data_IF_762540615051
#
_entry.id   IF_762540615051
#
_cell.length_a   1.000
_cell.length_b   1.000
_cell.length_c   1.000
_cell.angle_alpha   90.00
_cell.angle_beta   90.00
_cell.angle_gamma   90.00
#
_symmetry.space_group_name_H-M   'P 1'
#
loop_
_entity.id
_entity.type
_entity.pdbx_description
1 polymer ?
#
# COMPACT_ATOMS: atom_id res chain seq x y z
N UNK A 1 -7.21 3.35 36.11
CA UNK A 1 -7.28 1.48 36.34
C UNK A 1 -8.56 1.21 35.21
N UNK A 2 -8.60 0.34 34.21
CA UNK A 2 -9.26 -0.26 33.66
C UNK A 2 -9.47 0.20 32.19
N UNK A 3 -8.45 -0.52 31.15
CA UNK A 3 -8.62 -0.52 30.27
C UNK A 3 -7.63 -1.87 29.50
N UNK A 4 -8.17 -2.74 29.64
CA UNK A 4 -6.99 -4.07 29.61
C UNK A 4 -7.54 -5.08 29.06
N UNK A 5 -9.10 -5.53 28.60
CA UNK A 5 -9.54 -6.28 28.56
C UNK A 5 -10.47 -6.70 27.41
N UNK A 6 -10.21 -5.72 25.86
CA UNK A 6 -10.69 -5.59 24.90
C UNK A 6 -10.02 -6.72 23.74
N UNK A 7 -8.54 -6.90 23.79
CA UNK A 7 -7.40 -7.70 23.04
C UNK A 7 -8.03 -9.07 22.96
N UNK A 8 -7.97 -9.59 24.31
CA UNK A 8 -8.35 -11.04 24.91
C UNK A 8 -9.87 -11.86 24.78
N UNK A 9 -10.80 -10.48 24.37
CA UNK A 9 -12.29 -11.21 23.99
C UNK A 9 -11.87 -11.61 22.57
N UNK A 10 -11.09 -10.90 21.19
CA UNK A 10 -11.12 -10.86 19.98
C UNK A 10 -10.94 -12.24 19.58
N UNK A 11 -9.36 -12.12 20.71
CA UNK A 11 -8.31 -13.67 19.90
C UNK A 11 -8.64 -15.19 20.77
N UNK A 12 -10.08 -14.98 21.44
CA UNK A 12 -11.14 -15.81 21.67
C UNK A 12 -12.28 -16.55 21.37
N UNK A 13 -12.98 -15.44 20.73
CA UNK A 13 -13.90 -15.67 19.68
C UNK A 13 -13.48 -16.58 18.31
N UNK A 14 -12.02 -16.15 17.64
CA UNK A 14 -11.30 -16.79 16.78
C UNK A 14 -10.79 -18.15 17.21
N UNK A 15 -11.02 -18.55 18.39
CA UNK A 15 -10.57 -20.03 18.36
C UNK A 15 -11.73 -20.71 19.23
N UNK A 16 -12.89 -20.13 19.24
CA UNK A 16 -14.24 -20.75 19.35
C UNK A 16 -14.90 -21.47 18.00
N UNK A 17 -14.46 -20.73 17.01
CA UNK A 17 -15.39 -21.10 15.70
C UNK A 17 -14.51 -22.46 15.25
N UNK A 18 -13.32 -22.98 15.89
CA UNK A 18 -12.66 -23.99 15.09
C UNK A 18 -13.01 -25.56 15.93
N UNK A 19 -14.14 -25.66 16.74
CA UNK A 19 -14.18 -26.50 17.93
C UNK A 19 -15.55 -26.89 18.06
N UNK A 20 -16.22 -26.35 17.45
CA UNK A 20 -17.87 -27.21 17.32
C UNK A 20 -18.42 -27.84 16.14
N UNK A 21 -17.69 -28.84 16.03
CA UNK A 21 -17.87 -30.25 15.17
C UNK A 21 -17.53 -31.72 16.36
N UNK A 22 -17.86 -31.75 17.38
CA UNK A 22 -18.04 -32.51 18.44
C UNK A 22 -19.18 -33.00 19.10
N UNK A 23 -20.19 -33.68 18.43
CA UNK A 23 -21.67 -34.25 19.18
C UNK A 23 -20.89 -34.90 20.64
N UNK A 24 -21.17 -34.82 21.88
CA UNK A 24 -21.08 -35.59 22.96
C UNK A 24 -22.23 -36.24 23.25
N UNK A 25 -22.01 -37.59 23.27
CA UNK A 25 -23.14 -38.67 23.45
C UNK A 25 -22.07 -39.13 24.94
N UNK A 26 -22.87 -39.37 25.76
CA UNK A 26 -22.49 -39.94 27.11
C UNK A 26 -22.24 -41.66 27.30
N UNK A 27 -21.33 -42.16 27.35
CA UNK A 27 -21.10 -43.40 27.85
C UNK A 27 -19.62 -44.51 27.24
N UNK A 28 -19.15 -45.10 28.05
CA UNK A 28 -18.17 -45.76 28.24
C UNK A 28 -16.73 -45.57 27.36
N UNK A 29 -15.71 -45.87 28.27
CA UNK A 29 -14.00 -45.65 27.88
C UNK A 29 -13.80 -47.28 27.69
N UNK A 30 -13.60 -47.66 26.31
CA UNK A 30 -13.07 -48.79 26.27
C UNK A 30 -11.91 -48.26 25.51
N UNK A 31 -10.23 -48.22 26.36
CA UNK A 31 -8.81 -48.03 25.17
C UNK A 31 -9.02 -49.30 24.15
N UNK A 32 -9.57 -48.97 23.19
CA UNK A 32 -8.52 -49.73 22.41
C UNK A 32 -7.17 -49.60 21.65
N UNK A 33 -6.11 -50.03 21.09
CA UNK A 33 -4.91 -49.55 21.18
C UNK A 33 -4.86 -49.03 19.46
N UNK A 34 -4.71 -47.88 19.19
CA UNK A 34 -4.80 -47.42 18.20
C UNK A 34 -4.25 -48.22 16.59
N UNK A 35 -4.82 -48.50 15.74
CA UNK A 35 -4.96 -49.24 14.42
C UNK A 35 -3.35 -48.47 14.12
N UNK A 36 -2.48 -48.87 13.69
CA UNK A 36 -1.43 -49.25 12.58
C UNK A 36 -1.45 -48.89 11.55
N UNK A 37 -2.21 -47.59 10.75
CA UNK A 37 -2.63 -47.32 9.65
C UNK A 37 -1.30 -48.04 8.50
N UNK A 38 -1.17 -49.12 8.13
CA UNK A 38 -0.24 -49.11 6.89
C UNK A 38 -1.17 -48.48 5.83
N UNK A 39 -0.50 -47.50 5.35
CA UNK A 39 -1.15 -46.28 4.21
C UNK A 39 -0.83 -47.82 2.50
N UNK A 40 -1.92 -48.36 2.64
CA UNK A 40 -2.04 -48.63 1.34
C UNK A 40 -2.18 -47.46 0.32
N UNK A 41 -1.53 -46.92 -0.31
CA UNK A 41 -1.53 -45.83 -1.76
C UNK A 41 -2.34 -46.52 -2.66
N UNK A 42 -3.85 -46.04 -2.51
CA UNK A 42 -4.68 -47.30 -3.25
C UNK A 42 -4.98 -46.03 -4.54
N UNK A 43 -5.18 -46.46 -5.86
CA UNK A 43 -5.03 -44.96 -7.48
C UNK A 43 -6.81 -44.94 -7.18
N UNK A 44 -7.51 -45.06 -5.85
CA UNK A 44 -8.81 -44.60 -6.36
C UNK A 44 -8.66 -43.39 -5.03
N UNK A 45 -7.69 -43.23 -4.33
CA UNK A 45 -7.86 -42.00 -3.44
C UNK A 45 -6.98 -40.93 -3.87
N UNK A 46 -6.41 -41.28 -4.88
CA UNK A 46 -5.18 -39.83 -6.08
C UNK A 46 -6.39 -39.41 -6.93
N UNK A 47 -7.49 -40.44 -7.07
CA UNK A 47 -8.26 -39.88 -8.20
C UNK A 47 -9.31 -38.79 -7.69
N UNK A 48 -9.74 -39.70 -6.37
CA UNK A 48 -10.46 -38.29 -5.60
C UNK A 48 -10.08 -37.12 -5.59
N UNK A 49 -8.73 -37.51 -4.88
CA UNK A 49 -8.37 -35.89 -4.93
C UNK A 49 -7.84 -34.71 -5.91
N UNK A 50 -7.62 -35.57 -7.07
CA UNK A 50 -7.97 -34.83 -8.09
C UNK A 50 -8.54 -34.21 -8.57
N UNK A 51 -10.24 -34.84 -8.69
CA UNK A 51 -11.23 -34.69 -8.77
C UNK A 51 -12.14 -33.12 -7.77
N UNK A 52 -12.08 -33.33 -6.69
CA UNK A 52 -12.20 -32.70 -5.92
C UNK A 52 -11.21 -31.52 -5.88
N UNK A 53 -9.75 -31.72 -6.18
CA UNK A 53 -8.81 -30.57 -6.63
C UNK A 53 -9.52 -29.67 -7.69
N UNK A 54 -10.06 -30.29 -8.88
CA UNK A 54 -10.68 -29.96 -10.10
C UNK A 54 -11.60 -29.26 -9.84
N UNK A 55 -12.79 -29.63 -9.10
CA UNK A 55 -13.68 -28.89 -8.78
C UNK A 55 -13.68 -27.91 -7.88
N UNK A 56 -12.40 -27.63 -6.87
CA UNK A 56 -11.97 -26.62 -6.61
C UNK A 56 -11.57 -24.98 -6.97
N UNK A 57 -10.59 -25.24 -8.18
CA UNK A 57 -10.53 -24.95 -8.77
C UNK A 57 -11.69 -24.12 -9.59
N UNK A 58 -12.30 -25.26 -10.36
CA UNK A 58 -13.93 -24.60 -11.20
C UNK A 58 -14.35 -23.55 -10.16
N UNK A 59 -14.30 -23.68 -8.53
CA UNK A 59 -15.32 -22.34 -8.23
C UNK A 59 -14.78 -21.47 -7.90
N UNK A 60 -13.15 -21.60 -7.52
CA UNK A 60 -11.93 -20.52 -7.51
C UNK A 60 -12.34 -19.62 -8.72
N UNK A 61 -12.15 -20.58 -9.69
CA UNK A 61 -12.16 -19.44 -10.70
C UNK A 61 -13.51 -18.42 -11.21
N UNK A 62 -14.78 -19.65 -10.79
CA UNK A 62 -16.30 -18.56 -11.52
C UNK A 62 -16.01 -17.48 -10.18
N UNK A 63 -15.65 -17.45 -8.98
CA UNK A 63 -15.27 -16.36 -7.85
C UNK A 63 -14.69 -15.88 -8.13
N UNK A 64 -13.58 -15.57 -8.75
CA UNK A 64 -12.75 -14.40 -9.19
C UNK A 64 -13.52 -14.04 -10.67
N UNK A 65 -14.25 -14.94 -11.68
CA UNK A 65 -14.52 -14.18 -12.66
C UNK A 65 -16.44 -13.47 -12.39
N UNK A 66 -16.68 -13.62 -11.17
CA UNK A 66 -17.78 -13.14 -10.55
C UNK A 66 -17.55 -11.54 -9.92
N UNK A 67 -16.02 -11.62 -8.63
CA UNK A 67 -15.83 -10.58 -7.96
C UNK A 67 -14.82 -9.96 -8.35
N UNK A 68 -14.30 -10.01 -9.11
CA UNK A 68 -12.59 -9.50 -9.76
C UNK A 68 -12.84 -9.39 -11.29
N UNK A 69 -13.55 -9.49 -11.82
CA UNK A 69 -13.43 -9.08 -13.40
C UNK A 69 -15.07 -8.84 -13.76
N UNK A 70 -16.52 -9.15 -13.15
CA UNK A 70 -17.49 -8.69 -13.72
C UNK A 70 -17.90 -7.59 -13.01
N UNK A 71 -18.13 -6.33 -13.59
CA UNK A 71 -18.57 -4.99 -13.35
C UNK A 71 -20.43 -5.24 -11.87
N UNK A 72 -20.69 -6.24 -12.57
CA UNK A 72 -22.01 -6.36 -11.30
C UNK A 72 -21.63 -7.19 -10.40
N UNK A 73 -20.60 -8.24 -10.18
CA UNK A 73 -19.89 -8.75 -8.77
C UNK A 73 -18.47 -7.78 -7.89
N UNK A 74 -17.91 -6.79 -8.81
CA UNK A 74 -17.15 -5.90 -8.25
C UNK A 74 -17.89 -4.82 -7.85
N UNK A 75 -19.13 -4.70 -8.16
CA UNK A 75 -20.07 -3.56 -7.11
C UNK A 75 -20.80 -4.38 -5.90
N UNK A 76 -21.03 -5.60 -5.91
CA UNK A 76 -22.09 -6.55 -5.05
C UNK A 76 -20.67 -6.79 -3.76
N UNK A 77 -19.28 -7.19 -4.12
CA UNK A 77 -18.16 -7.13 -3.32
C UNK A 77 -17.71 -5.65 -2.50
N UNK A 78 -17.91 -4.44 -3.14
CA UNK A 78 -17.76 -3.31 -3.06
C UNK A 78 -18.43 -3.08 -1.38
N UNK A 79 -19.53 -2.87 -2.16
CA UNK A 79 -20.75 -3.18 -1.17
C UNK A 79 -20.81 -3.61 0.37
N UNK A 80 -20.46 -4.93 0.01
CA UNK A 80 -20.41 -5.56 0.98
C UNK A 80 -19.13 -5.34 1.77
N UNK A 81 -17.89 -4.79 1.47
CA UNK A 81 -16.78 -4.20 2.16
C UNK A 81 -17.25 -2.74 3.07
N UNK A 82 -18.14 -2.40 1.96
CA UNK A 82 -18.45 -0.81 3.03
C UNK A 82 -19.00 -0.72 3.98
N UNK A 83 -19.85 -2.70 4.41
CA UNK A 83 -20.73 -3.13 5.39
C UNK A 83 -19.81 -3.05 6.24
N UNK A 84 -19.02 -4.05 6.44
CA UNK A 84 -17.93 -4.69 7.09
C UNK A 84 -17.22 -3.72 7.70
N UNK A 85 -16.43 -2.70 7.03
CA UNK A 85 -15.47 -1.88 7.75
C UNK A 85 -16.09 -0.40 8.02
N UNK A 86 -16.87 -0.58 7.30
CA UNK A 86 -17.87 0.99 7.00
C UNK A 86 -17.57 1.87 7.03
N UNK A 87 -18.47 2.84 6.97
CA UNK A 87 -17.64 4.10 5.57
C UNK A 87 -17.75 5.34 6.59
N UNK A 88 -16.69 6.33 5.91
CA UNK A 88 -16.64 7.72 7.19
C UNK A 88 -17.39 8.82 5.92
N UNK A 89 -18.18 9.15 6.39
CA UNK A 89 -18.80 10.35 5.59
C UNK A 89 -18.32 11.63 5.76
N UNK A 90 -17.09 11.99 6.26
CA UNK A 90 -16.23 13.82 6.36
C UNK A 90 -16.04 13.51 5.12
N UNK A 91 -16.98 15.07 4.79
CA UNK A 91 -16.61 15.64 3.27
C UNK A 91 -14.98 16.07 2.43
N UNK A 92 -14.40 16.75 3.96
CA UNK A 92 -13.12 17.11 3.31
C UNK A 92 -12.07 15.72 2.79
N UNK A 93 -12.48 14.88 4.25
CA UNK A 93 -11.66 13.86 3.32
C UNK A 93 -11.81 13.37 2.42
N UNK A 94 -13.53 12.63 1.98
CA UNK A 94 -13.39 12.26 0.82
C UNK A 94 -13.06 13.28 -0.77
N UNK A 95 -13.47 14.16 -0.44
CA UNK A 95 -13.59 15.37 -1.78
C UNK A 95 -11.74 15.37 -1.10
N UNK A 96 -10.97 15.36 -0.47
CA UNK A 96 -9.60 15.38 -1.00
C UNK A 96 -9.02 14.01 -1.11
N UNK A 97 -9.32 12.99 -1.47
CA UNK A 97 -9.12 11.57 -1.80
C UNK A 97 -10.19 11.89 -3.32
N UNK A 98 -11.07 12.10 -3.85
CA UNK A 98 -11.29 12.04 -5.12
C UNK A 98 -10.44 12.88 -5.70
N UNK A 99 -10.03 13.82 -5.37
CA UNK A 99 -9.31 14.58 -5.98
C UNK A 99 -7.67 14.21 -6.36
N UNK A 100 -7.20 13.40 -5.28
CA UNK A 100 -6.14 12.57 -5.63
C UNK A 100 -6.21 11.06 -6.34
N UNK A 101 -7.24 10.71 -6.17
CA UNK A 101 -7.82 9.44 -7.09
C UNK A 101 -7.96 9.66 -8.85
N UNK A 102 -8.34 10.90 -8.65
CA UNK A 102 -8.44 11.73 -10.40
C UNK A 102 -7.29 11.73 -11.08
N UNK A 103 -6.02 12.14 -10.30
CA UNK A 103 -4.97 13.14 -10.25
C UNK A 103 -4.51 11.02 -10.74
N UNK A 104 -4.47 10.63 -9.85
CA UNK A 104 -3.54 9.20 -10.27
C UNK A 104 -4.11 9.05 -11.76
N UNK A 105 -5.75 8.52 -11.26
CA UNK A 105 -6.44 7.98 -12.69
C UNK A 105 -5.84 8.00 -13.73
N UNK A 106 -5.31 9.78 -13.86
CA UNK A 106 -5.27 10.21 -15.51
C UNK A 106 -3.51 9.69 -15.52
N UNK A 107 -2.90 10.23 -14.69
CA UNK A 107 -1.42 9.43 -14.49
C UNK A 107 -1.22 8.41 -14.69
N UNK A 108 -1.96 7.18 -14.47
CA UNK A 108 -1.74 5.90 -15.05
C UNK A 108 -2.67 5.54 -16.24
N UNK A 109 -3.46 6.48 -16.76
CA UNK A 109 -3.66 5.98 -18.36
C UNK A 109 -3.23 6.48 -19.27
N UNK A 110 -1.97 7.55 -18.58
CA UNK A 110 -0.92 8.34 -19.71
C UNK A 110 -0.21 7.07 -20.11
N UNK A 111 0.09 6.13 -19.20
CA UNK A 111 1.40 4.76 -19.19
C UNK A 111 0.50 3.60 -19.55
N UNK A 112 -0.38 3.35 -18.72
CA UNK A 112 -1.24 2.21 -18.89
C UNK A 112 -2.90 2.30 -18.87
N UNK A 113 -3.40 2.51 -20.59
CA UNK A 113 -4.99 3.12 -20.65
C UNK A 113 -6.18 2.16 -19.89
N UNK A 114 -5.74 0.80 -19.57
CA UNK A 114 -6.53 -0.18 -19.37
C UNK A 114 -7.37 -0.07 -17.67
N UNK A 115 -6.63 1.00 -16.99
CA UNK A 115 -6.97 1.54 -15.86
C UNK A 115 -8.71 1.93 -16.58
N UNK A 116 -9.35 2.65 -17.59
CA UNK A 116 -10.32 3.21 -17.92
C UNK A 116 -10.98 2.32 -17.89
N UNK A 117 -10.83 0.45 -18.32
CA UNK A 117 -12.12 -0.72 -18.78
C UNK A 117 -11.67 -1.02 -17.54
N UNK A 118 -11.58 -1.13 -16.27
CA UNK A 118 -11.74 -1.48 -15.10
C UNK A 118 -10.79 0.01 -13.97
N UNK A 119 -12.47 0.94 -13.53
CA UNK A 119 -12.62 1.59 -12.84
C UNK A 119 -11.80 1.24 -11.73
N UNK A 120 -11.53 2.09 -10.72
CA UNK A 120 -11.52 1.90 -8.94
C UNK A 120 -12.57 2.02 -8.20
N UNK A 121 -13.40 1.44 -7.25
CA UNK A 121 -13.78 1.69 -6.41
C UNK A 121 -12.97 1.98 -5.01
N UNK A 122 -13.64 3.21 -4.17
CA UNK A 122 -12.56 3.31 -3.03
C UNK A 122 -13.74 4.14 -2.19
N UNK A 123 -13.51 4.02 -0.44
CA UNK A 123 -14.23 4.56 0.39
C UNK A 123 -13.55 4.66 1.54
N UNK A 124 -13.14 5.60 2.15
CA UNK A 124 -12.66 5.80 3.50
C UNK A 124 -13.61 5.04 4.68
N UNK A 125 -12.70 4.36 5.37
CA UNK A 125 -13.12 3.76 6.63
C UNK A 125 -13.15 4.47 7.94
N UNK A 126 -13.29 3.92 9.10
CA UNK A 126 -13.32 4.13 10.54
C UNK A 126 -12.26 3.32 11.26
N UNK A 127 -11.88 2.64 10.59
CA UNK A 127 -10.45 2.63 11.78
C UNK A 127 -9.30 3.15 11.44
N UNK A 128 -8.98 3.71 12.48
CA UNK A 128 -7.56 4.09 12.89
C UNK A 128 -6.11 4.26 13.19
N UNK A 129 -6.41 2.59 12.90
CA UNK A 129 -5.01 2.18 11.95
C UNK A 129 -4.04 2.80 10.73
N UNK A 130 -2.73 3.09 10.60
CA UNK A 130 -2.21 3.48 9.52
C UNK A 130 -2.21 2.14 8.42
N UNK A 131 -3.34 2.38 7.42
CA UNK A 131 -4.00 1.22 6.38
C UNK A 131 -4.30 1.60 5.34
N UNK A 132 -4.13 1.35 4.12
CA UNK A 132 -4.68 1.46 3.00
C UNK A 132 -4.65 -0.07 2.12
N UNK A 133 -5.98 -0.79 1.32
CA UNK A 133 -5.00 -1.54 0.69
C UNK A 133 -6.46 -1.62 -0.63
N UNK A 134 -5.97 -2.35 -1.66
CA UNK A 134 -6.44 -3.06 -2.89
C UNK A 134 -7.15 -4.29 -3.07
N UNK A 135 -8.24 -4.55 -3.23
CA UNK A 135 -8.15 -6.33 -2.99
C UNK A 135 -9.23 -6.43 -4.44
N UNK A 136 -9.71 -7.45 -4.65
CA UNK A 136 -10.64 -8.22 -5.71
C UNK A 136 -11.66 -6.99 -6.49
N UNK A 137 -11.24 -6.94 -7.69
CA UNK A 137 -12.39 -5.62 -8.77
C UNK A 137 -11.91 -4.68 -8.63
N UNK A 138 -10.82 -4.42 -8.27
CA UNK A 138 -9.72 -2.80 -8.19
C UNK A 138 -10.79 -1.84 -6.84
N UNK A 139 -11.24 -2.66 -5.98
CA UNK A 139 -11.95 -2.02 -4.73
C UNK A 139 -10.77 -1.54 -3.65
N UNK A 140 -10.94 -0.17 -3.60
CA UNK A 140 -9.94 0.14 -2.14
C UNK A 140 -10.72 0.27 -0.82
N UNK A 141 -9.92 0.29 0.51
CA UNK A 141 -10.38 0.73 1.81
C UNK A 141 -9.34 1.72 1.40
N UNK A 142 -9.60 2.63 2.15
CA UNK A 142 -8.20 3.79 3.64
C UNK A 142 -9.39 3.76 4.76
N UNK A 143 -8.13 3.63 5.60
CA UNK A 143 -8.45 3.79 6.80
C UNK A 143 -8.12 5.05 7.12
N UNK A 144 -8.99 6.10 8.17
CA UNK A 144 -9.01 7.26 8.65
C UNK A 144 -7.73 7.49 9.57
N UNK A 145 -7.05 6.33 9.86
CA UNK A 145 -5.72 6.07 10.24
C UNK A 145 -4.33 7.05 9.55
N UNK A 146 -4.74 6.45 8.06
CA UNK A 146 -3.78 6.82 6.94
C UNK A 146 -3.54 8.86 7.10
N UNK A 147 -4.77 8.93 7.34
CA UNK A 147 -4.46 10.95 7.06
C UNK A 147 -4.10 11.21 8.91
N UNK A 148 -3.75 10.48 9.93
CA UNK A 148 -3.69 11.59 11.28
C UNK A 148 -1.48 10.99 10.98
N UNK A 149 -1.73 10.27 9.65
CA UNK A 149 0.20 10.24 10.11
C UNK A 149 0.65 10.62 8.55
N UNK A 150 -0.43 10.89 7.67
CA UNK A 150 -0.18 11.55 6.10
C UNK A 150 -0.74 12.80 6.34
N UNK A 151 -0.16 13.56 6.32
CA UNK A 151 -0.93 15.14 6.18
C UNK A 151 -0.63 15.97 4.69
N UNK A 152 0.57 15.18 3.98
CA UNK A 152 0.55 15.53 2.50
C UNK A 152 -0.25 15.14 1.68
N UNK A 153 -0.29 15.84 0.33
CA UNK A 153 -1.01 14.50 -0.44
C UNK A 153 -0.41 14.61 -1.38
N UNK A 154 0.81 14.34 -1.62
CA UNK A 154 1.96 13.80 -2.37
C UNK A 154 2.18 12.69 -1.94
N UNK A 155 2.44 11.89 -0.29
CA UNK A 155 2.83 11.00 0.13
C UNK A 155 1.32 10.12 0.37
N UNK A 156 0.20 11.04 0.68
CA UNK A 156 -1.13 9.78 0.29
C UNK A 156 -1.22 9.21 -1.40
N UNK A 157 -0.82 10.22 -2.28
CA UNK A 157 -1.15 9.71 -3.34
C UNK A 157 0.45 8.64 -3.66
N UNK A 158 1.53 8.54 -3.15
CA UNK A 158 2.35 7.30 -3.24
C UNK A 158 1.35 6.43 -2.60
N UNK A 159 1.27 6.35 -1.83
CA UNK A 159 0.08 5.10 -1.27
C UNK A 159 -0.68 4.14 -1.94
N UNK A 160 -1.64 5.34 -2.43
CA UNK A 160 -2.46 5.05 -3.73
C UNK A 160 -2.25 5.05 -4.22
N UNK A 161 -1.02 4.88 -5.35
CA UNK A 161 -0.68 4.78 -6.08
C UNK A 161 0.22 2.97 -6.21
N UNK A 162 1.20 3.19 -5.17
CA UNK A 162 1.29 1.70 -4.46
C UNK A 162 0.10 0.63 -4.40
N UNK A 163 -1.06 1.09 -4.08
CA UNK A 163 -2.47 -0.06 -4.03
C UNK A 163 -3.39 -0.12 -5.50
N UNK A 164 -3.25 1.09 -6.14
CA UNK A 164 -3.07 0.98 -7.83
C UNK A 164 -2.54 0.24 -8.39
N UNK A 165 -1.06 0.01 -8.23
CA UNK A 165 -0.24 -0.98 -8.86
C UNK A 165 -0.62 -2.35 -8.20
N UNK A 166 -0.74 -2.67 -6.65
CA UNK A 166 -1.45 -3.79 -7.04
C UNK A 166 -2.57 -4.44 -7.92
N UNK A 167 -3.10 -3.54 -7.98
CA UNK A 167 -4.96 -3.30 -8.71
C UNK A 167 -4.71 -3.82 -9.93
N UNK A 168 -3.56 -2.75 -10.79
CA UNK A 168 -3.34 -2.95 -12.28
C UNK A 168 -2.67 -4.39 -12.91
N UNK A 169 -2.16 -4.75 -11.47
CA UNK A 169 -1.16 -6.13 -11.96
C UNK A 169 -2.08 -7.16 -11.62
N UNK A 170 -3.10 -7.20 -10.87
CA UNK A 170 -4.60 -8.25 -10.25
C UNK A 170 -3.85 -9.12 -9.45
N UNK A 171 -2.95 -8.12 -8.51
CA UNK A 171 -2.31 -8.81 -7.25
C UNK A 171 -3.11 -9.78 -6.14
N UNK A 172 -4.44 -8.99 -5.87
CA UNK A 172 -5.24 -9.75 -5.05
C UNK A 172 -5.82 -10.43 -5.63
N UNK A 173 -6.16 -10.72 -6.93
CA UNK A 173 -6.55 -12.05 -7.48
C UNK A 173 -5.66 -12.99 -7.64
N UNK A 174 -4.28 -12.84 -7.64
CA UNK A 174 -2.89 -13.39 -8.06
C UNK A 174 -2.79 -14.13 -6.53
N UNK A 175 -2.73 -13.53 -5.37
CA UNK A 175 -3.01 -13.77 -4.39
C UNK A 175 -4.04 -14.59 -3.54
N UNK A 176 -4.98 -14.12 -4.08
CA UNK A 176 -6.62 -15.12 -3.51
C UNK A 176 -6.24 -16.90 -4.63
N UNK A 177 -5.45 -16.99 -5.91
CA UNK A 177 -5.10 -18.19 -6.48
C UNK A 177 -4.33 -18.78 -5.61
N UNK A 178 -3.78 -17.93 -4.72
CA UNK A 178 -2.00 -18.86 -3.89
C UNK A 178 -2.80 -19.54 -2.70
N UNK A 179 -3.65 -18.51 -1.75
CA UNK A 179 -4.22 -18.63 -0.21
C UNK A 179 -5.77 -19.26 -0.16
N UNK A 180 -6.50 -19.12 -1.01
CA UNK A 180 -7.53 -20.12 -0.51
C UNK A 180 -7.49 -21.61 -1.75
N UNK A 181 -7.67 -22.39 -0.77
CA UNK A 181 -7.24 -23.88 -0.75
C UNK A 181 -8.72 -24.06 -0.67
N UNK A 182 -9.40 -25.12 -1.21
CA UNK A 182 -10.70 -25.90 -1.51
C UNK A 182 -11.23 -25.68 0.18
N UNK A 183 -10.80 -25.63 1.15
CA UNK A 183 -11.23 -25.82 2.50
C UNK A 183 -11.92 -24.48 2.88
N UNK A 184 -11.11 -23.46 2.54
CA UNK A 184 -12.46 -22.52 2.88
C UNK A 184 -13.05 -21.87 2.06
N UNK A 185 -13.04 -22.06 0.64
CA UNK A 185 -14.31 -22.16 0.13
C UNK A 185 -15.20 -22.89 0.27
N UNK A 186 -15.20 -24.01 0.65
CA UNK A 186 -16.06 -25.41 1.10
C UNK A 186 -16.76 -25.02 2.39
N UNK A 187 -16.05 -24.30 3.01
CA UNK A 187 -16.44 -23.98 4.47
C UNK A 187 -17.39 -23.08 3.93
N UNK A 188 -17.52 -22.54 3.15
CA UNK A 188 -18.20 -21.01 2.87
C UNK A 188 -19.72 -21.48 2.66
N UNK A 189 -19.86 -23.07 1.97
CA UNK A 189 -21.56 -23.42 1.68
C UNK A 189 -22.12 -22.93 2.56
N UNK A 190 -22.88 -21.78 2.76
CA UNK A 190 -23.53 -21.33 3.96
C UNK A 190 -23.02 -20.26 4.52
N UNK A 191 -21.80 -19.86 4.32
CA UNK A 191 -21.43 -18.49 5.12
C UNK A 191 -22.35 -17.06 4.29
N UNK A 192 -21.94 -15.87 4.56
CA UNK A 192 -22.69 -14.79 3.90
C UNK A 192 -21.39 -14.10 2.98
N UNK A 193 -21.48 -13.51 1.89
CA UNK A 193 -20.70 -12.61 1.38
C UNK A 193 -20.11 -11.86 2.33
N UNK A 194 -20.09 -11.47 3.64
CA UNK A 194 -19.50 -10.57 4.02
C UNK A 194 -18.45 -11.26 5.15
N UNK A 195 -18.51 -12.75 4.95
CA UNK A 195 -17.89 -13.51 5.45
C UNK A 195 -16.67 -14.06 4.75
N UNK A 196 -16.96 -14.08 3.17
CA UNK A 196 -15.88 -14.19 2.22
C UNK A 196 -15.07 -13.08 1.87
N UNK A 197 -15.60 -11.92 2.04
CA UNK A 197 -14.98 -10.77 1.75
C UNK A 197 -13.85 -10.67 2.67
N UNK A 198 -14.16 -10.61 3.97
CA UNK A 198 -13.23 -10.97 5.10
C UNK A 198 -12.18 -11.71 5.06
N UNK A 199 -12.04 -12.59 4.45
CA UNK A 199 -11.35 -14.15 4.71
C UNK A 199 -10.57 -13.34 2.98
N UNK A 200 -11.06 -13.11 1.86
CA UNK A 200 -10.24 -12.68 0.96
C UNK A 200 -9.37 -11.81 1.33
N UNK A 201 -9.94 -10.37 1.86
CA UNK A 201 -9.15 -9.72 2.29
C UNK A 201 -7.93 -10.23 3.41
N UNK A 202 -8.05 -10.73 4.15
CA UNK A 202 -7.40 -11.23 5.46
C UNK A 202 -6.16 -12.33 4.78
N UNK A 203 -6.20 -12.99 3.56
CA UNK A 203 -5.86 -14.00 2.94
C UNK A 203 -5.06 -13.22 1.30
N UNK A 204 -4.58 -12.36 1.17
CA UNK A 204 -4.41 -11.58 0.29
C UNK A 204 -2.71 -12.17 -0.27
N UNK A 205 -2.04 -12.71 0.29
CA UNK A 205 -0.77 -13.34 0.29
C UNK A 205 -0.05 -12.65 -0.77
N UNK A 206 0.03 -11.55 -0.78
CA UNK A 206 1.01 -10.33 -1.03
C UNK A 206 2.48 -10.72 -0.73
N UNK A 207 3.31 -10.73 -2.11
CA UNK A 207 4.90 -11.16 -1.95
C UNK A 207 5.56 -10.05 -2.08
N UNK A 208 6.89 -10.50 -1.40
CA UNK A 208 8.19 -9.29 -1.92
C UNK A 208 8.09 -8.74 -3.11
N UNK A 209 8.01 -9.82 -4.32
CA UNK A 209 8.05 -9.71 -5.58
C UNK A 209 6.92 -8.59 -6.32
N UNK A 210 5.58 -8.69 -5.51
CA UNK A 210 4.70 -8.11 -6.19
C UNK A 210 4.72 -6.57 -5.45
N UNK A 211 5.08 -6.39 -4.16
CA UNK A 211 5.28 -5.40 -3.21
C UNK A 211 6.55 -4.51 -4.46
N UNK A 212 7.60 -4.84 -4.83
CA UNK A 212 8.64 -4.44 -5.49
C UNK A 212 8.32 -3.71 -6.74
N UNK A 213 7.22 -4.84 -7.50
CA UNK A 213 6.37 -4.79 -8.54
C UNK A 213 5.36 -3.49 -8.40
N UNK A 214 4.48 -3.26 -7.65
CA UNK A 214 3.68 -2.14 -7.25
C UNK A 214 4.22 -0.61 -6.77
N UNK A 215 5.66 -0.95 -6.04
CA UNK A 215 6.69 -0.05 -5.82
C UNK A 215 6.94 0.77 -6.74
N UNK A 216 7.62 -0.32 -7.80
CA UNK A 216 7.67 0.30 -9.23
C UNK A 216 7.03 0.84 -10.16
N UNK A 217 5.79 0.58 -9.80
CA UNK A 217 4.43 1.49 -10.53
C UNK A 217 4.21 2.44 -10.15
N UNK A 218 3.95 2.40 -8.57
CA UNK A 218 3.75 3.78 -7.89
C UNK A 218 5.02 4.79 -7.85
N UNK A 219 6.21 4.79 -8.43
CA UNK A 219 7.29 5.40 -8.65
C UNK A 219 6.76 5.98 -10.60
N UNK A 220 6.60 4.82 -11.23
CA UNK A 220 6.00 5.60 -12.38
C UNK A 220 4.76 6.54 -12.59
N UNK A 221 4.12 6.34 -11.82
CA UNK A 221 2.64 6.82 -11.65
C UNK A 221 2.99 8.35 -11.24
N UNK A 222 3.84 8.61 -10.23
CA UNK A 222 3.88 9.67 -9.56
C UNK A 222 5.01 10.86 -10.35
N UNK A 223 6.09 9.77 -10.80
CA UNK A 223 6.74 11.10 -11.86
C UNK A 223 5.91 11.47 -13.42
N UNK A 224 4.49 10.50 -13.69
CA UNK A 224 3.74 11.23 -14.56
C UNK A 224 2.43 11.60 -14.06
N UNK A 225 2.47 12.42 -12.76
CA UNK A 225 1.07 13.32 -12.40
C UNK A 225 2.21 14.24 -11.56
N UNK A 226 0.93 15.23 -11.22
CA UNK A 226 1.62 16.94 -9.96
C UNK A 226 2.40 16.40 -9.24
N UNK A 227 2.50 15.82 -8.24
CA UNK A 227 2.85 15.22 -7.74
C UNK A 227 4.60 14.95 -7.68
N UNK A 228 5.02 15.41 -5.92
CA UNK A 228 6.25 15.62 -6.29
C UNK A 228 7.17 14.09 -6.14
N UNK A 229 8.07 13.99 -7.21
CA UNK A 229 8.53 12.21 -6.79
C UNK A 229 9.05 11.86 -5.73
N UNK A 230 9.68 12.90 -4.73
CA UNK A 230 10.63 12.39 -3.72
C UNK A 230 9.59 11.96 -2.63
N UNK A 231 8.05 12.58 -2.90
CA UNK A 231 7.32 12.35 -2.05
C UNK A 231 7.41 10.71 -1.89
N UNK A 232 8.42 9.39 -2.81
CA UNK A 232 7.85 8.07 -2.86
C UNK A 232 9.22 7.32 -1.40
N UNK A 233 10.02 8.30 -1.38
CA UNK A 233 11.06 8.21 -0.23
C UNK A 233 10.88 8.62 0.84
N UNK A 234 10.17 9.61 0.61
CA UNK A 234 9.69 10.67 1.70
C UNK A 234 8.36 9.94 3.06
N UNK A 235 7.71 9.24 2.53
CA UNK A 235 6.62 8.20 3.36
C UNK A 235 7.01 7.43 3.86
N UNK A 236 8.26 6.56 3.33
CA UNK A 236 9.25 5.58 3.87
C UNK A 236 9.83 6.25 5.46
N UNK A 237 10.17 7.28 4.91
CA UNK A 237 11.24 8.28 6.00
C UNK A 237 10.25 8.89 7.24
N UNK A 238 8.63 9.42 6.92
CA UNK A 238 8.13 9.44 7.94
C UNK A 238 7.23 7.94 8.72
N UNK A 239 7.04 6.94 8.38
CA UNK A 239 6.88 5.85 8.45
C UNK A 239 7.64 5.22 9.41
N UNK A 240 8.89 5.11 9.40
CA UNK A 240 10.11 4.67 10.23
C UNK A 240 9.87 5.51 11.62
N UNK A 241 10.09 6.63 10.99
CA UNK A 241 9.79 7.82 12.50
C UNK A 241 8.79 7.49 13.15
N UNK A 242 7.64 7.75 12.92
CA UNK A 242 6.43 7.56 13.41
C UNK A 242 6.22 5.81 14.22
N UNK A 243 7.19 4.99 13.02
CA UNK A 243 6.88 3.29 13.91
C UNK A 243 7.75 3.50 15.20
N UNK A 244 8.78 4.38 15.26
CA UNK A 244 9.82 4.02 16.56
C UNK A 244 8.58 4.42 17.43
N UNK A 245 8.03 5.74 17.67
CA UNK A 245 6.72 6.04 18.79
C UNK A 245 5.46 5.60 19.06
N UNK A 246 5.26 4.98 17.96
CA UNK A 246 3.78 4.69 17.85
C UNK A 246 4.04 3.10 16.75
N UNK A 247 4.48 2.04 17.52
CA UNK A 247 4.45 0.61 16.27
C UNK A 247 3.48 -0.19 15.90
N UNK A 248 2.06 0.12 17.16
CA UNK A 248 1.15 -1.18 17.26
C UNK A 248 0.27 0.06 16.30
N UNK A 249 0.11 1.22 15.44
CA UNK A 249 -0.60 2.19 14.52
C UNK A 249 0.17 1.03 12.99
N UNK A 250 1.38 0.61 13.32
CA UNK A 250 1.49 0.70 11.60
C UNK A 250 1.53 -1.14 11.31
N UNK A 251 1.25 -1.66 12.91
CA UNK A 251 1.41 -3.67 12.92
C UNK A 251 0.82 -3.73 11.44
N UNK A 252 -0.45 -3.58 10.96
CA UNK A 252 -1.06 -3.88 10.39
C UNK A 252 -0.85 -3.76 8.85
N UNK A 253 -0.21 -2.47 8.67
CA UNK A 253 0.64 -2.30 7.70
C UNK A 253 2.29 -2.76 6.70
N UNK A 254 3.17 -3.12 8.15
CA UNK A 254 4.05 -3.84 7.94
C UNK A 254 3.53 -5.33 7.71
N UNK A 255 2.33 -5.69 8.07
CA UNK A 255 1.90 -7.43 8.13
C UNK A 255 1.54 -7.88 6.34
N UNK A 256 0.59 -6.80 6.02
CA UNK A 256 0.19 -6.62 4.45
C UNK A 256 0.94 -6.38 3.77
N UNK A 257 2.01 -5.46 3.70
CA UNK A 257 2.86 -4.67 3.29
C UNK A 257 4.38 -5.66 3.13
N UNK A 258 4.94 -7.00 3.20
CA UNK A 258 6.23 -7.47 3.77
C UNK A 258 7.44 -7.39 2.71
N UNK A 259 8.06 -6.00 3.95
CA UNK A 259 9.06 -5.54 3.13
C UNK A 259 10.24 -5.69 3.08
N UNK A 260 11.44 -5.62 2.71
CA UNK A 260 12.68 -6.33 2.90
C UNK A 260 13.67 -4.87 3.22
N UNK A 261 13.55 -4.23 3.80
CA UNK A 261 14.14 -3.24 4.64
C UNK A 261 14.42 -1.68 4.03
N UNK A 262 14.49 -1.66 2.52
CA UNK A 262 14.98 -0.94 2.28
C UNK A 262 14.34 -0.19 0.98
N UNK A 263 13.40 0.19 1.22
CA UNK A 263 12.05 0.73 0.21
C UNK A 263 12.52 1.98 -0.02
N UNK A 264 13.09 2.62 1.06
CA UNK A 264 13.36 4.41 0.84
C UNK A 264 14.38 4.22 0.23
N UNK A 265 15.33 3.39 0.43
CA UNK A 265 16.85 3.70 -0.21
C UNK A 265 16.75 3.16 -1.97
N UNK A 266 15.63 2.50 -2.29
CA UNK A 266 15.28 1.37 -3.26
C UNK A 266 14.93 3.26 -4.47
N UNK A 267 13.99 3.59 -3.54
CA UNK A 267 13.30 4.88 -4.34
C UNK A 267 14.32 6.06 -4.22
N UNK A 268 15.16 6.38 -3.42
CA UNK A 268 16.44 7.48 -3.95
C UNK A 268 17.09 7.12 -4.90
N UNK A 269 17.26 5.73 -5.19
CA UNK A 269 18.44 5.00 -6.96
C UNK A 269 17.26 5.58 -7.70
N UNK A 270 15.57 5.04 -7.81
CA UNK A 270 15.10 5.65 -8.99
C UNK A 270 15.14 6.71 -9.05
N UNK A 271 14.95 7.74 -8.42
CA UNK A 271 15.23 9.38 -7.79
C UNK A 271 16.85 9.62 -8.44
N UNK A 272 17.62 9.35 -8.30
CA UNK A 272 19.06 9.36 -8.93
C UNK A 272 19.34 9.05 -10.30
N UNK A 273 18.69 7.85 -10.98
CA UNK A 273 18.33 7.21 -12.30
C UNK A 273 17.36 8.71 -13.36
N UNK A 274 16.50 9.12 -12.25
CA UNK A 274 15.31 9.98 -12.90
C UNK A 274 15.74 11.29 -13.07
N UNK A 275 17.01 11.49 -12.31
CA UNK A 275 17.82 13.14 -12.13
C UNK A 275 18.73 12.77 -13.57
N UNK A 276 18.71 12.00 -14.58
CA UNK A 276 20.09 11.10 -15.03
C UNK A 276 20.96 11.05 -14.60
N UNK A 277 21.25 10.99 -13.13
CA UNK A 277 22.14 10.58 -12.03
C UNK A 277 23.43 12.06 -11.68
N UNK A 278 22.01 12.91 -11.75
CA UNK A 278 22.65 14.39 -10.90
C UNK A 278 22.46 14.51 -9.60
N UNK A 279 21.31 13.72 -9.11
CA UNK A 279 20.96 14.67 -7.94
C UNK A 279 20.50 13.02 -7.33
N UNK A 280 21.26 12.79 -5.49
CA UNK A 280 20.69 12.25 -4.70
C UNK A 280 20.85 12.61 -2.99
N UNK A 281 20.73 12.01 -2.24
CA UNK A 281 20.64 12.15 -0.72
C UNK A 281 21.75 11.10 0.19
N UNK A 282 22.31 11.88 0.77
CA UNK A 282 22.99 10.68 1.48
C UNK A 282 23.30 11.28 3.14
N UNK A 283 22.05 10.71 4.04
CA UNK A 283 22.78 11.18 5.21
C UNK A 283 21.47 12.09 5.90
N UNK A 284 20.35 12.72 4.79
CA UNK A 284 19.22 14.12 5.07
C UNK A 284 20.46 15.07 4.36
N UNK A 285 21.49 14.75 3.56
CA UNK A 285 21.89 15.76 2.77
C UNK A 285 21.62 15.72 1.62
N UNK A 286 21.12 16.67 0.69
CA UNK A 286 21.28 16.95 -0.91
C UNK A 286 22.41 16.45 -1.48
N UNK A 287 22.75 16.02 -2.58
CA UNK A 287 23.75 16.02 -3.68
C UNK A 287 23.65 16.40 -4.67
N UNK A 288 23.79 17.74 -5.72
CA UNK A 288 24.04 17.41 -6.90
C UNK A 288 25.48 17.86 -7.59
N UNK A 289 25.68 16.95 -8.82
CA UNK A 289 26.51 16.54 -9.63
C UNK A 289 27.64 16.06 -8.40
N UNK A 290 27.26 15.36 -7.41
CA UNK A 290 28.16 14.88 -6.17
C UNK A 290 28.43 15.93 -5.38
N UNK A 291 28.36 17.39 -5.16
CA UNK A 291 28.65 18.78 -4.02
C UNK A 291 27.35 18.52 -3.59
N UNK A 292 27.64 18.47 -2.19
CA UNK A 292 26.55 19.45 -0.85
C UNK A 292 25.79 20.52 -1.59
N UNK A 293 24.45 20.10 -1.23
CA UNK A 293 23.34 21.49 -1.23
C UNK A 293 22.65 21.78 -0.71
N UNK A 294 21.72 21.05 0.12
CA UNK A 294 21.24 21.24 1.40
C UNK A 294 20.96 20.39 2.62
N UNK A 295 20.88 20.24 3.55
CA UNK A 295 20.16 19.74 4.47
C UNK A 295 19.21 20.44 5.29
N UNK A 296 18.17 20.15 5.08
CA UNK A 296 17.10 20.96 5.61
C UNK A 296 16.93 20.59 6.46
N UNK A 297 16.65 21.80 7.60
CA UNK A 297 15.98 21.72 9.06
C UNK A 297 14.50 20.79 8.95
N UNK A 298 13.75 20.35 10.20
CA UNK A 298 12.87 19.78 10.33
C UNK A 298 12.13 20.94 10.47
N UNK A 299 11.20 20.86 10.11
CA UNK A 299 9.52 22.10 9.46
C UNK A 299 8.35 21.21 9.74
N UNK A 300 7.61 22.09 10.66
CA UNK A 300 5.72 21.66 10.90
C UNK A 300 5.81 20.30 11.22
N UNK A 301 5.62 19.14 11.26
CA UNK A 301 5.15 17.38 11.48
C UNK A 301 6.57 16.94 10.68
N UNK A 302 6.67 17.46 9.51
CA UNK A 302 8.24 16.91 8.56
C UNK A 302 9.68 16.81 10.10
N UNK A 303 10.27 16.00 9.28
CA UNK A 303 11.06 15.62 9.62
C UNK A 303 12.49 16.18 8.98
N UNK A 304 13.95 16.72 9.10
CA UNK A 304 14.42 17.60 8.45
C UNK A 304 15.02 16.13 7.00
N UNK A 305 14.90 14.97 7.37
CA UNK A 305 15.39 13.74 6.46
C UNK A 305 14.10 13.54 5.64
N UNK A 306 12.80 13.58 5.95
CA UNK A 306 11.35 13.54 5.24
C UNK A 306 11.69 14.55 4.28
N UNK A 307 12.32 16.19 4.77
CA UNK A 307 12.05 17.54 4.00
C UNK A 307 12.91 17.32 2.91
N UNK A 308 13.86 16.48 3.23
CA UNK A 308 15.30 16.28 2.05
C UNK A 308 14.67 15.46 0.71
N UNK A 309 13.90 14.06 1.46
CA UNK A 309 13.62 14.02 -0.16
C UNK A 309 12.34 14.40 -0.76
N UNK A 310 11.91 15.85 -0.12
CA UNK A 310 11.13 16.23 -1.33
C UNK A 310 12.20 17.52 -2.21
N UNK A 311 12.72 17.37 -1.56
CA UNK A 311 14.02 18.79 -2.18
C UNK A 311 14.46 17.58 -3.23
N UNK A 312 14.77 16.84 -3.03
CA UNK A 312 15.23 15.49 -3.93
C UNK A 312 14.28 14.84 -5.54
N UNK A 313 13.31 15.06 -5.08
CA UNK A 313 11.88 14.99 -5.86
C UNK A 313 12.02 16.10 -6.91
N UNK A 314 11.93 17.16 -6.44
CA UNK A 314 12.02 18.67 -6.85
C UNK A 314 13.10 18.50 -7.93
N UNK A 315 14.47 18.43 -7.33
CA UNK A 315 15.42 18.55 -8.37
C UNK A 315 15.64 17.42 -8.67
N UNK A 316 15.45 16.70 -9.07
CA UNK A 316 15.30 15.10 -9.95
C UNK A 316 14.33 15.88 -11.02
N UNK A 317 12.89 15.63 -10.69
CA UNK A 317 11.98 16.56 -11.42
C UNK A 317 12.78 17.55 -12.55
N UNK A 318 13.16 18.64 -11.61
CA UNK A 318 14.38 19.71 -12.36
C UNK A 318 15.15 19.35 -13.46
N UNK A 319 15.77 18.05 -13.24
CA UNK A 319 16.68 17.55 -14.17
C UNK A 319 15.70 16.83 -15.29
N UNK A 320 15.30 15.90 -14.85
CA UNK A 320 14.24 15.19 -15.95
C UNK A 320 14.03 16.24 -17.23
N UNK A 321 13.27 17.58 -16.49
CA UNK A 321 13.04 18.07 -17.50
C UNK A 321 13.46 19.27 -17.91
N UNK A 322 14.63 19.38 -17.82
CA UNK A 322 15.83 20.04 -18.51
C UNK A 322 15.83 21.27 -17.71
N UNK A 323 15.52 21.72 -16.57
CA UNK A 323 15.25 23.04 -15.66
C UNK A 323 16.66 23.28 -15.17
N UNK A 324 17.37 22.24 -15.20
CA UNK A 324 18.80 22.55 -14.59
C UNK A 324 19.56 23.29 -15.85
N UNK A 325 19.00 23.87 -16.97
CA UNK A 325 19.70 24.86 -17.93
C UNK A 325 19.62 26.05 -17.75
N UNK A 326 18.29 26.46 -16.97
CA UNK A 326 18.08 27.86 -16.47
C UNK A 326 18.69 28.08 -15.48
N UNK A 327 18.63 29.42 -14.60
CA UNK A 327 19.04 29.96 -13.52
C UNK A 327 18.63 29.78 -12.10
N UNK A 328 18.97 29.22 -11.43
CA UNK A 328 18.52 29.62 -9.70
C UNK A 328 18.24 30.72 -9.47
N UNK A 329 16.97 30.77 -8.89
CA UNK A 329 16.55 32.43 -8.51
C UNK A 329 15.55 31.80 -7.56
N UNK A 330 15.46 33.01 -7.16
CA UNK A 330 14.15 32.96 -5.21
C UNK A 330 13.27 33.56 -5.83
N UNK A 331 11.93 32.92 -5.56
CA UNK A 331 10.47 33.50 -5.11
C UNK A 331 10.37 33.42 -3.81
N UNK A 332 10.12 34.42 -3.23
CA UNK A 332 9.96 35.17 -1.90
C UNK A 332 11.07 33.97 -1.27
N UNK A 333 10.36 32.80 -0.24
CA UNK A 333 11.47 31.98 0.41
C UNK A 333 11.40 31.06 -0.12
N UNK A 334 10.88 30.64 -1.51
CA UNK A 334 11.45 29.27 -1.92
C UNK A 334 12.85 30.02 -2.89
N UNK A 335 13.45 29.07 -2.98
CA UNK A 335 14.19 28.43 -4.38
C UNK A 335 13.97 27.67 -5.56
N UNK A 336 13.96 28.45 -6.83
CA UNK A 336 13.28 28.13 -7.99
C UNK A 336 14.52 27.17 -9.05
N UNK A 337 14.43 26.94 -9.58
CA UNK A 337 15.34 26.20 -10.87
C UNK A 337 14.46 26.43 -12.06
N UNK A 338 14.87 27.39 -12.71
CA UNK A 338 13.70 27.58 -13.80
C UNK A 338 12.31 27.76 -13.02
N UNK A 339 11.19 27.20 -13.81
CA UNK A 339 9.94 27.16 -13.32
C UNK A 339 9.56 26.30 -12.15
N UNK A 340 10.53 25.41 -11.99
CA UNK A 340 10.53 24.22 -11.11
C UNK A 340 10.88 24.43 -9.27
N UNK A 341 9.69 25.05 -8.48
CA UNK A 341 10.20 24.96 -6.88
C UNK A 341 10.62 23.84 -6.32
N UNK A 342 12.18 24.40 -5.93
CA UNK A 342 13.40 23.37 -5.37
C UNK A 342 12.82 22.94 -3.69
N UNK A 343 12.82 24.06 -2.84
CA UNK A 343 13.14 24.45 -2.07
C UNK A 343 12.14 25.73 -1.56
N UNK A 344 10.96 25.44 -0.23
CA UNK A 344 10.95 26.95 0.25
C UNK A 344 11.91 26.88 2.07
N UNK A 345 12.60 28.10 1.86
CA UNK A 345 13.32 28.06 3.28
C UNK A 345 12.81 28.43 4.34
N UNK A 346 12.70 27.98 5.56
CA UNK A 346 12.03 28.06 6.53
C UNK A 346 13.36 29.06 7.84
N UNK A 347 12.87 29.40 8.82
CA UNK A 347 13.73 30.02 9.88
C UNK A 347 14.97 29.25 10.28
N UNK A 348 14.77 27.36 10.41
CA UNK A 348 16.19 27.32 10.56
C UNK A 348 17.22 26.28 9.40
N UNK A 349 16.63 26.87 8.37
CA UNK A 349 17.39 26.72 7.08
C UNK A 349 18.05 27.40 6.66
N UNK A 350 19.13 27.63 5.65
CA UNK A 350 19.84 28.55 5.33
C UNK A 350 19.45 29.46 4.28
N UNK A 351 19.21 30.19 4.12
CA UNK A 351 18.15 31.52 3.34
C UNK A 351 18.36 30.94 2.01
N UNK A 352 16.87 31.21 1.53
CA UNK A 352 16.79 31.24 0.05
C UNK A 352 17.87 31.81 -1.28
N UNK A 353 18.62 32.70 -0.92
CA UNK A 353 19.08 33.59 -1.78
C UNK A 353 20.64 32.45 -1.55
N UNK A 354 21.25 32.32 -0.30
CA UNK A 354 22.22 31.76 -0.64
C UNK A 354 22.13 30.18 -1.26
N UNK A 355 21.22 29.76 -0.63
CA UNK A 355 20.76 28.64 -1.76
C UNK A 355 20.67 28.30 -2.85
N UNK A 356 19.83 29.35 -3.74
CA UNK A 356 19.99 29.64 -5.47
C UNK A 356 21.07 29.57 -5.69
N UNK A 357 22.17 31.01 -4.90
CA UNK A 357 23.49 30.80 -5.25
C UNK A 357 24.66 29.54 -5.43
N UNK A 358 24.33 28.73 -4.41
CA UNK A 358 25.13 27.52 -4.18
C UNK A 358 24.49 26.62 -5.68
N UNK A 359 23.68 26.43 -5.83
CA UNK A 359 22.55 25.79 -6.94
C UNK A 359 23.54 25.94 -8.21
N UNK A 360 23.46 27.33 -8.20
CA UNK A 360 24.27 27.93 -9.71
C UNK A 360 25.47 27.52 -9.93
N UNK A 361 26.12 27.07 -8.89
CA UNK A 361 27.67 27.02 -8.51
C UNK A 361 27.68 25.82 -9.08
N UNK A 362 26.70 24.61 -8.88
CA UNK A 362 27.01 23.22 -8.48
C UNK A 362 25.91 22.16 -9.42
N UNK A 363 24.93 23.35 -10.40
CA UNK A 363 24.28 22.71 -11.13
C UNK A 363 25.28 22.19 -12.52
#
# INVERSE_FOLDING_TARGET
MQAKNGWHTWQKKMAAVLAAGVIMVPGAYVLAPAPVAHAEFGWGSVIGAGIEGAMAHAQLSKFLKKYNDSEEGRQEFFEEMKKEYGVNNDYALNSRIDTIMANLTAAIGSVDPTIYDKPYNYFINNDTSFNAFCTLGHNMSINTGLFSVLTNDDEIAVVLGHEMGHGQKDHPAKGARRSLNMQILGAATGTTLGSIVTTVINNRNITKPMEREADALAFEYITHSNYNPGATAAVWQRVMDKEKTQPSSFQQFISDHPSDGDRRDTYVKKLYEYSNKHVTAKDGTIKVNGKDFVTPAASGDMSGAERSYFVLGNLAAAYHNGQNKNQAHVDGKTVMLGNQPIMTSTYDDESAQKLAERLNTIK
#
